data_IF_527802831573
#
_entry.id   IF_527802831573
#
_cell.length_a   1.000
_cell.length_b   1.000
_cell.length_c   1.000
_cell.angle_alpha   90.00
_cell.angle_beta   90.00
_cell.angle_gamma   90.00
#
_symmetry.space_group_name_H-M   'P 1'
#
loop_
_entity.id
_entity.type
_entity.pdbx_description
1 polymer ?
#
# COMPACT_ATOMS: atom_id res chain seq x y z
N UNK A 1 -3.51 -15.77 20.90
CA UNK A 1 -4.35 -14.40 20.15
C UNK A 1 -3.72 -14.26 19.06
N UNK A 2 -4.43 -13.86 18.47
CA UNK A 2 -4.38 -14.25 16.49
C UNK A 2 -4.34 -12.93 15.89
N UNK A 3 -3.47 -12.00 16.57
CA UNK A 3 -3.79 -10.39 15.98
C UNK A 3 -2.79 -10.64 15.19
N UNK A 4 -1.35 -11.23 14.59
CA UNK A 4 -0.56 -11.31 13.89
C UNK A 4 -1.10 -12.21 13.22
N UNK A 5 -2.17 -12.74 12.90
CA UNK A 5 -2.68 -13.38 11.32
C UNK A 5 -3.63 -12.54 10.59
N UNK A 6 -3.24 -12.46 9.49
CA UNK A 6 -3.86 -11.70 9.07
C UNK A 6 -4.80 -12.33 8.24
N UNK A 7 -6.55 -12.78 8.24
CA UNK A 7 -7.74 -13.21 8.67
C UNK A 7 -8.25 -13.27 6.32
N UNK A 8 -7.14 -12.41 5.58
CA UNK A 8 -7.58 -12.60 4.24
C UNK A 8 -6.91 -13.44 3.69
N UNK A 9 -7.03 -13.55 1.84
CA UNK A 9 -6.56 -14.14 1.00
C UNK A 9 -5.41 -12.98 0.79
N UNK A 10 -3.83 -13.84 0.76
CA UNK A 10 -2.71 -13.14 0.16
C UNK A 10 -3.14 -12.70 -1.15
N UNK A 11 -2.82 -11.98 -1.72
CA UNK A 11 -2.59 -10.89 -3.07
C UNK A 11 -1.53 -11.35 -3.19
N UNK A 12 -0.14 -10.16 -3.44
CA UNK A 12 0.90 -10.36 -3.74
C UNK A 12 2.04 -9.95 -2.83
N UNK A 13 3.23 -10.30 -3.35
CA UNK A 13 4.17 -9.65 -2.15
C UNK A 13 5.01 -8.56 -3.01
N UNK A 14 5.46 -7.46 -2.73
CA UNK A 14 6.44 -6.29 -3.32
C UNK A 14 7.38 -5.81 -2.55
N UNK A 15 8.47 -5.28 -3.20
CA UNK A 15 9.64 -5.25 -2.47
C UNK A 15 9.54 -3.39 -2.53
N UNK A 16 9.90 -2.98 -1.78
CA UNK A 16 10.33 -1.50 -1.66
C UNK A 16 11.27 -1.27 -0.62
N UNK A 17 11.94 -0.49 -1.60
CA UNK A 17 13.55 0.04 -0.40
C UNK A 17 14.55 -0.95 -0.50
N UNK A 18 14.42 -2.50 -1.00
CA UNK A 18 14.61 -3.96 -0.36
C UNK A 18 13.90 -4.36 0.21
N UNK A 19 12.72 -3.84 1.42
CA UNK A 19 12.10 -4.61 2.40
C UNK A 19 10.82 -4.97 1.69
N UNK A 20 10.82 -6.35 2.03
CA UNK A 20 9.36 -7.07 1.77
C UNK A 20 7.90 -6.97 2.03
N UNK A 21 7.64 -6.13 1.21
CA UNK A 21 6.10 -6.38 1.84
C UNK A 21 4.89 -7.61 1.54
N UNK A 22 4.18 -7.36 2.17
CA UNK A 22 2.71 -8.77 1.36
C UNK A 22 1.52 -7.83 2.01
N UNK A 23 0.43 -8.14 0.58
CA UNK A 23 -0.73 -7.54 0.48
C UNK A 23 -1.74 -8.53 0.63
N UNK A 24 -2.84 -8.38 1.45
CA UNK A 24 -3.77 -9.52 1.46
C UNK A 24 -5.02 -8.64 1.50
N UNK A 25 -6.38 -9.63 0.78
CA UNK A 25 -7.65 -9.08 0.60
C UNK A 25 -8.45 -9.46 1.59
N UNK A 26 -9.06 -8.25 2.42
CA UNK A 26 -9.89 -9.04 3.39
C UNK A 26 -11.45 -8.76 3.91
N UNK A 27 -11.94 -9.69 4.43
CA UNK A 27 -13.77 -9.49 3.92
C UNK A 27 -13.83 -8.56 4.62
N UNK A 28 -14.54 -7.67 3.91
CA UNK A 28 -15.31 -6.42 4.65
C UNK A 28 -15.75 -5.94 5.97
N UNK A 29 -16.54 -7.12 6.38
CA UNK A 29 -16.88 -6.96 7.51
C UNK A 29 -16.27 -7.85 8.50
N UNK A 30 -15.19 -7.83 8.53
CA UNK A 30 -14.01 -8.59 9.40
C UNK A 30 -13.62 -7.39 10.28
N UNK A 31 -13.21 -7.25 11.70
CA UNK A 31 -12.68 -6.41 12.59
C UNK A 31 -11.54 -5.60 12.23
N UNK A 32 -10.66 -5.83 11.52
CA UNK A 32 -9.22 -5.47 10.97
C UNK A 32 -9.64 -4.18 9.72
N UNK A 33 -10.68 -4.58 9.25
CA UNK A 33 -11.88 -3.78 8.57
C UNK A 33 -12.56 -2.78 8.92
N UNK A 34 -12.42 -2.91 10.51
CA UNK A 34 -13.66 -2.07 10.81
C UNK A 34 -14.87 -2.30 10.88
N UNK A 35 -15.31 -3.28 10.78
CA UNK A 35 -16.81 -3.92 10.21
C UNK A 35 -17.36 -2.87 9.11
N UNK A 36 -15.90 -2.41 8.10
CA UNK A 36 -16.68 -2.08 6.74
C UNK A 36 -16.38 -0.29 6.27
N UNK A 37 -15.98 0.00 8.06
CA UNK A 37 -15.84 1.53 7.87
C UNK A 37 -14.39 2.15 7.58
N UNK A 38 -13.49 0.79 7.18
CA UNK A 38 -11.99 1.01 6.82
C UNK A 38 -12.15 0.25 5.17
N UNK A 39 -11.47 0.73 4.48
CA UNK A 39 -11.49 -0.23 2.69
C UNK A 39 -9.97 -0.49 3.08
N UNK A 40 -9.23 -0.04 4.08
CA UNK A 40 -7.74 -0.30 3.64
C UNK A 40 -6.60 0.26 4.54
N UNK A 41 -5.74 -0.58 4.70
CA UNK A 41 -5.08 -0.04 5.55
C UNK A 41 -4.03 -0.47 5.47
N UNK A 42 -2.33 -0.16 6.28
CA UNK A 42 -0.83 -0.18 5.62
C UNK A 42 -0.31 -0.15 7.55
N UNK A 43 0.12 -1.27 7.60
CA UNK A 43 0.64 -2.16 8.97
C UNK A 43 2.49 -1.93 8.64
N UNK A 44 2.79 -0.50 9.24
CA UNK A 44 4.40 -0.27 8.15
C UNK A 44 5.40 -1.09 9.52
N UNK A 45 4.95 -1.49 10.85
CA UNK A 45 6.00 -2.26 11.37
C UNK A 45 5.62 -3.63 10.51
N UNK A 46 5.07 -4.09 10.15
CA UNK A 46 5.21 -6.00 9.69
C UNK A 46 5.06 -5.41 8.63
N UNK A 47 5.07 -4.36 7.71
CA UNK A 47 5.01 -4.40 6.51
C UNK A 47 4.00 -5.25 5.51
N UNK A 48 2.77 -5.16 6.16
CA UNK A 48 1.00 -5.38 5.35
C UNK A 48 0.65 -4.40 5.16
N UNK A 49 -0.17 -4.77 3.61
CA UNK A 49 -1.31 -3.53 3.26
C UNK A 49 -2.53 -4.99 3.54
N UNK A 50 -3.65 -4.23 3.25
CA UNK A 50 -4.69 -5.14 3.45
C UNK A 50 -6.07 -4.10 3.09
N UNK A 51 -6.52 -4.75 1.92
CA UNK A 51 -7.98 -4.22 1.44
C UNK A 51 -9.13 -4.66 1.28
N UNK A 52 -10.24 -4.44 1.48
CA UNK A 52 -11.31 -4.41 1.67
C UNK A 52 -11.87 -5.57 0.20
N UNK A 53 -12.46 -6.53 0.76
CA UNK A 53 -13.00 -7.79 -0.78
C UNK A 53 -14.18 -6.54 -1.15
N UNK A 54 -14.75 -5.19 -0.60
CA UNK A 54 -16.03 -4.92 -1.24
C UNK A 54 -15.38 -4.05 -1.89
N UNK A 55 -14.18 -3.32 -1.94
CA UNK A 55 -13.70 -2.93 -3.20
C UNK A 55 -13.69 -3.13 -4.46
N UNK A 56 -14.37 -2.20 -5.42
CA UNK A 56 -13.89 -2.59 -6.80
C UNK A 56 -13.05 -2.64 -7.73
N UNK A 57 -12.64 -2.67 -8.89
CA UNK A 57 -11.13 -3.12 -9.42
C UNK A 57 -10.56 -1.72 -9.78
N UNK A 58 -11.36 -0.78 -9.91
CA UNK A 58 -10.72 0.59 -9.74
C UNK A 58 -10.59 1.16 -8.76
N UNK A 59 -11.11 1.05 -7.47
CA UNK A 59 -11.03 1.53 -6.10
C UNK A 59 -9.86 0.92 -5.66
N UNK A 60 -9.63 -0.71 -5.83
CA UNK A 60 -8.70 -1.32 -5.20
C UNK A 60 -7.49 -1.09 -6.10
N UNK A 61 -7.25 -0.54 -7.34
CA UNK A 61 -5.99 0.22 -7.43
C UNK A 61 -5.45 1.35 -7.08
N UNK A 62 -6.86 1.79 -6.37
CA UNK A 62 -6.82 3.84 -6.04
C UNK A 62 -6.21 3.39 -4.54
N UNK A 63 -6.75 2.60 -3.91
CA UNK A 63 -6.34 2.38 -2.70
C UNK A 63 -4.98 1.73 -2.43
N UNK A 64 -4.53 0.80 -3.35
CA UNK A 64 -3.08 0.33 -3.35
C UNK A 64 -1.83 1.74 -3.72
N UNK A 65 -2.37 2.49 -4.48
CA UNK A 65 -1.60 3.43 -4.70
C UNK A 65 -1.31 4.50 -3.78
N UNK A 66 -2.68 4.71 -3.14
CA UNK A 66 -2.74 5.21 -1.61
C UNK A 66 -2.00 4.99 -0.42
N UNK A 67 -2.05 3.56 -0.43
CA UNK A 67 -1.24 2.65 0.15
C UNK A 67 0.35 2.80 0.33
N UNK A 68 0.52 2.63 -0.74
CA UNK A 68 2.06 2.67 -1.41
C UNK A 68 2.71 4.04 -0.81
N UNK A 69 1.85 5.32 -1.32
CA UNK A 69 2.08 6.55 -1.20
C UNK A 69 2.63 6.53 0.35
N UNK A 70 1.57 6.24 1.09
CA UNK A 70 1.91 6.28 2.84
C UNK A 70 3.42 5.11 3.15
N UNK A 71 3.31 4.28 2.40
CA UNK A 71 4.82 3.56 2.51
C UNK A 71 5.85 4.27 2.07
N UNK A 72 5.76 4.91 1.86
CA UNK A 72 7.01 5.45 0.70
C UNK A 72 7.06 6.68 1.66
N UNK A 73 6.39 7.51 2.18
CA UNK A 73 6.35 8.19 3.25
C UNK A 73 6.93 8.07 4.87
N UNK A 74 6.66 7.09 4.76
CA UNK A 74 6.60 6.34 6.36
C UNK A 74 8.65 5.93 6.30
N UNK A 75 8.79 5.13 4.77
CA UNK A 75 10.02 4.88 5.04
C UNK A 75 11.13 6.11 4.78
N UNK A 76 10.75 7.77 4.21
CA UNK A 76 11.53 8.64 4.51
C UNK A 76 11.59 9.21 5.79
N UNK A 77 10.62 9.09 6.51
CA UNK A 77 10.51 9.12 7.66
C UNK A 77 9.85 10.92 7.68
N UNK A 78 9.09 11.15 7.00
CA UNK A 78 8.55 12.49 6.97
C UNK A 78 6.99 12.69 7.45
N UNK A 79 6.80 13.39 8.08
CA UNK A 79 5.63 13.87 8.93
C UNK A 79 5.04 14.70 8.49
N UNK A 80 3.85 14.30 7.41
CA UNK A 80 3.07 14.99 6.59
C UNK A 80 2.09 16.28 7.26
N UNK A 81 1.69 15.73 8.87
CA UNK A 81 1.13 16.90 9.73
C UNK A 81 2.33 17.98 10.31
N UNK A 82 3.06 17.94 9.85
CA UNK A 82 4.02 19.23 10.09
C UNK A 82 3.87 19.62 9.39
N UNK A 83 4.28 21.55 9.17
CA UNK A 83 4.33 22.56 8.82
C UNK A 83 5.85 21.73 8.20
N UNK A 84 6.19 21.32 6.87
CA UNK A 84 7.42 21.59 6.24
C UNK A 84 8.13 22.79 5.47
N UNK A 85 9.39 22.91 5.79
CA UNK A 85 10.27 23.47 5.58
C UNK A 85 10.32 23.13 4.02
N UNK A 86 11.12 24.21 3.48
CA UNK A 86 11.17 23.64 1.62
C UNK A 86 12.43 22.90 1.45
N UNK A 87 13.33 22.82 2.69
CA UNK A 87 14.16 21.74 2.23
C UNK A 87 13.74 20.31 2.42
N UNK A 88 12.54 20.37 3.45
CA UNK A 88 12.01 19.27 3.79
C UNK A 88 11.16 18.65 2.37
N UNK A 89 10.41 19.80 1.75
CA UNK A 89 9.30 19.74 1.34
C UNK A 89 10.42 18.84 -0.25
N UNK A 90 11.53 19.23 -0.50
CA UNK A 90 12.41 18.91 -1.71
C UNK A 90 12.61 17.47 -1.24
N UNK A 91 13.13 17.21 -0.31
CA UNK A 91 13.94 16.31 0.24
C UNK A 91 12.67 14.64 0.09
N UNK A 92 10.98 15.12 0.58
CA UNK A 92 10.01 14.31 0.23
C UNK A 92 9.77 13.98 -1.10
N UNK A 93 9.77 15.17 -2.04
CA UNK A 93 9.47 14.94 -3.22
C UNK A 93 10.77 13.69 -3.73
N UNK A 94 11.72 14.11 -3.60
CA UNK A 94 12.79 13.23 -3.82
C UNK A 94 12.82 11.76 -3.49
N UNK A 95 12.23 11.50 -2.66
CA UNK A 95 12.16 10.18 -1.78
C UNK A 95 10.92 9.48 -2.40
N UNK A 96 9.76 10.27 -2.55
CA UNK A 96 8.38 9.70 -3.27
C UNK A 96 9.25 9.37 -4.76
N UNK A 97 9.77 10.12 -5.43
CA UNK A 97 10.05 9.65 -6.66
C UNK A 97 11.02 8.80 -6.94
N UNK A 98 11.77 8.69 -6.15
CA UNK A 98 12.89 7.23 -5.66
C UNK A 98 11.95 6.18 -5.54
N UNK A 99 11.09 6.04 -4.45
CA UNK A 99 10.35 5.21 -4.11
C UNK A 99 9.47 4.32 -5.35
N UNK A 100 8.63 5.49 -6.15
CA UNK A 100 8.10 4.81 -7.43
C UNK A 100 9.13 4.19 -8.17
N UNK A 101 10.55 4.98 -8.74
CA UNK A 101 11.12 4.30 -9.64
C UNK A 101 11.43 3.03 -9.17
N UNK A 102 11.76 2.21 -8.00
CA UNK A 102 11.90 1.18 -7.29
C UNK A 102 11.06 0.33 -7.41
N UNK A 103 9.51 0.84 -7.21
CA UNK A 103 8.45 -0.03 -7.39
C UNK A 103 8.51 -0.32 -8.81
N UNK A 104 8.22 0.73 -9.25
CA UNK A 104 8.66 0.68 -11.26
C UNK A 104 9.48 -0.86 -11.63
N UNK A 105 10.73 -0.24 -11.43
CA UNK A 105 11.45 -1.82 -11.69
C UNK A 105 11.81 -3.22 -11.24
N UNK A 106 11.13 -3.22 -10.08
CA UNK A 106 10.92 -4.00 -9.06
C UNK A 106 9.59 -4.71 -8.98
N UNK A 107 8.92 -4.35 -9.64
CA UNK A 107 7.40 -4.49 -9.75
C UNK A 107 6.35 -4.42 -11.08
N UNK A 108 7.14 -5.43 -11.80
CA UNK A 108 6.71 -4.81 -13.35
C UNK A 108 5.06 -5.46 -13.35
N UNK A 109 5.00 -6.57 -13.10
CA UNK A 109 3.56 -7.02 -12.72
C UNK A 109 2.26 -6.34 -12.18
N UNK A 110 2.73 -5.59 -10.99
CA UNK A 110 1.83 -4.77 -10.54
C UNK A 110 1.77 -3.26 -11.31
N UNK A 111 2.63 -3.23 -12.14
CA UNK A 111 2.90 -2.17 -13.13
C UNK A 111 1.52 -2.42 -14.27
N UNK A 112 1.61 -3.62 -14.37
CA UNK A 112 0.84 -4.05 -15.55
C UNK A 112 -0.82 -4.22 -14.88
N UNK A 113 -0.85 -4.50 -14.06
CA UNK A 113 -1.93 -4.20 -13.31
C UNK A 113 -2.88 -3.20 -13.04
N UNK A 114 -1.85 -2.06 -12.51
CA UNK A 114 -2.23 -1.22 -12.25
C UNK A 114 -2.69 -0.39 -13.59
N UNK A 115 -2.16 -0.79 -14.98
CA UNK A 115 -2.78 0.03 -16.31
C UNK A 115 -4.01 -0.96 -16.99
N UNK A 116 -4.36 -1.86 -16.11
CA UNK A 116 -4.89 -2.80 -16.62
C UNK A 116 -6.66 -2.42 -16.29
N UNK A 117 -7.66 -2.53 -17.03
CA UNK A 117 -8.70 -2.44 -16.31
C UNK A 117 -9.70 -3.34 -15.57
N UNK A 118 -9.04 -4.51 -16.03
CA UNK A 118 -9.02 -5.59 -15.60
C UNK A 118 -8.33 -6.21 -14.52
N UNK A 119 -8.29 -6.50 -13.10
CA UNK A 119 -7.16 -7.18 -12.67
C UNK A 119 -7.06 -8.34 -13.49
N UNK A 120 -5.70 -9.28 -12.89
CA UNK A 120 -5.85 -10.47 -13.76
C UNK A 120 -5.91 -11.71 -12.99
N UNK A 121 -6.57 -12.55 -13.56
CA UNK A 121 -7.15 -13.38 -12.86
C UNK A 121 -8.70 -13.59 -12.36
N UNK A 122 -9.20 -11.77 -12.72
CA UNK A 122 -10.26 -11.62 -12.86
C UNK A 122 -11.21 -12.60 -13.60
#
# INVERSE_FOLDING_TARGET
MKRDRQPGKPWFDFKLFGLKWKTYIVPAAHADMDKGATSAYCDYTRRVMAFSDALTNEQLRTAFVHELQHAIEEHSDVDYEEEVSPEVADRLTDQVARGWLYFIRECPEIIAFLRDERPKGA
#
